data_IF_212832516839
#
_entry.id   IF_212832516839
#
_cell.length_a   1.000
_cell.length_b   1.000
_cell.length_c   1.000
_cell.angle_alpha   90.00
_cell.angle_beta   90.00
_cell.angle_gamma   90.00
#
_symmetry.space_group_name_H-M   'P 1'
#
loop_
_entity.id
_entity.type
_entity.pdbx_description
1 polymer ?
#
# COMPACT_ATOMS: atom_id res chain seq x y z
N UNK A 1 8.36 24.36 -3.16
CA UNK A 1 6.99 23.13 -3.08
C UNK A 1 5.89 23.12 -2.88
N UNK A 2 4.88 22.78 -3.10
CA UNK A 2 3.57 22.92 -2.57
C UNK A 2 3.37 22.20 -1.51
N UNK A 3 3.47 21.32 -1.35
CA UNK A 3 3.33 20.30 0.35
C UNK A 3 1.72 19.82 -0.28
N UNK A 4 1.48 19.74 -1.66
CA UNK A 4 0.14 19.43 -1.72
C UNK A 4 -0.35 18.29 -1.33
N UNK A 5 0.23 16.87 -1.00
CA UNK A 5 0.09 15.79 -0.12
C UNK A 5 0.14 15.66 0.76
N UNK A 6 0.28 16.41 1.46
CA UNK A 6 -0.21 16.82 2.94
C UNK A 6 -0.73 17.57 2.93
N UNK A 7 -1.49 18.30 2.42
CA UNK A 7 -2.53 19.15 2.53
C UNK A 7 -3.97 18.41 2.51
N UNK A 8 -3.93 17.87 1.40
CA UNK A 8 -4.63 16.78 1.00
C UNK A 8 -4.75 15.38 2.14
N UNK A 9 -3.97 14.89 2.32
CA UNK A 9 -3.90 14.24 3.37
C UNK A 9 -5.10 14.51 4.74
N UNK A 10 -4.07 15.77 5.34
CA UNK A 10 -5.01 16.44 6.34
C UNK A 10 -6.40 16.90 6.27
N UNK A 11 -6.69 17.42 4.91
CA UNK A 11 -8.01 17.56 4.73
C UNK A 11 -9.09 16.36 5.11
N UNK A 12 -8.55 15.52 3.93
CA UNK A 12 -9.24 14.20 4.18
C UNK A 12 -9.38 13.42 5.76
N UNK A 13 -8.50 13.23 6.46
CA UNK A 13 -8.33 13.01 7.86
C UNK A 13 -9.26 13.65 8.54
N UNK A 14 -9.37 14.85 8.34
CA UNK A 14 -10.06 15.61 9.38
C UNK A 14 -11.55 15.79 8.86
N UNK A 15 -11.97 15.37 7.30
CA UNK A 15 -13.54 15.37 7.17
C UNK A 15 -13.83 13.69 7.75
N UNK A 16 -13.04 12.60 7.36
CA UNK A 16 -13.26 11.35 7.95
C UNK A 16 -13.30 11.26 9.52
N UNK A 17 -12.80 11.95 10.55
CA UNK A 17 -13.22 12.29 11.92
C UNK A 17 -14.31 13.04 11.97
N UNK A 18 -14.55 13.85 11.22
CA UNK A 18 -16.08 14.36 11.67
C UNK A 18 -17.19 13.60 11.08
N UNK A 19 -17.12 12.64 10.03
CA UNK A 19 -17.91 11.50 9.61
C UNK A 19 -17.92 10.23 10.71
N UNK A 20 -17.40 10.58 11.71
CA UNK A 20 -16.81 9.39 12.62
C UNK A 20 -16.40 8.28 11.81
N UNK A 21 -15.67 8.37 10.92
CA UNK A 21 -14.87 6.99 10.26
C UNK A 21 -14.13 6.53 11.15
N UNK A 22 -13.65 4.98 11.26
CA UNK A 22 -13.01 4.23 11.93
C UNK A 22 -11.45 4.17 11.67
N UNK A 23 -11.46 3.75 10.00
CA UNK A 23 -10.67 3.51 9.06
C UNK A 23 -10.48 4.49 8.14
N UNK A 24 -8.80 4.92 7.45
CA UNK A 24 -8.74 5.49 6.37
C UNK A 24 -7.47 4.57 5.71
N UNK A 25 -7.85 3.83 4.59
CA UNK A 25 -6.89 3.04 3.81
C UNK A 25 -6.22 3.77 2.93
N UNK A 26 -4.97 4.04 2.97
CA UNK A 26 -4.30 4.79 1.82
C UNK A 26 -3.49 4.14 0.76
N UNK A 27 -3.21 4.37 -0.22
CA UNK A 27 -2.89 3.91 -1.48
C UNK A 27 -1.52 3.27 -0.99
N UNK A 28 -0.89 2.26 -1.74
CA UNK A 28 0.26 1.79 -1.11
C UNK A 28 1.60 2.26 -1.89
N UNK A 29 1.47 3.73 -1.96
CA UNK A 29 2.61 4.64 -2.44
C UNK A 29 3.22 5.13 -1.26
N UNK A 30 4.34 4.68 -1.48
CA UNK A 30 5.16 6.53 -0.14
C UNK A 30 5.10 5.46 1.29
N UNK A 31 5.86 4.72 1.50
CA UNK A 31 5.73 3.98 3.47
C UNK A 31 6.02 4.67 3.88
N UNK A 32 7.14 5.30 3.72
CA UNK A 32 7.70 6.52 4.85
C UNK A 32 6.90 7.32 5.87
N UNK A 33 6.38 8.07 5.34
CA UNK A 33 5.47 8.85 6.27
C UNK A 33 4.28 8.27 6.64
N UNK A 34 3.69 6.90 6.15
CA UNK A 34 2.96 6.23 6.81
C UNK A 34 3.13 5.58 8.18
N UNK A 35 4.73 5.18 8.32
CA UNK A 35 5.16 4.95 9.55
C UNK A 35 5.44 5.89 10.18
N UNK A 36 5.95 7.18 9.66
CA UNK A 36 5.54 8.15 11.00
C UNK A 36 4.46 8.60 11.37
N UNK A 37 3.40 8.15 10.96
CA UNK A 37 2.36 8.25 11.14
C UNK A 37 1.31 7.32 12.08
N UNK A 38 2.31 6.28 12.59
CA UNK A 38 1.77 4.71 13.03
C UNK A 38 0.75 3.78 12.47
N UNK A 39 0.67 3.92 10.92
CA UNK A 39 -0.05 3.53 10.33
C UNK A 39 0.18 1.76 10.56
N UNK A 40 -0.54 1.03 10.09
CA UNK A 40 -0.22 -0.41 9.75
C UNK A 40 -0.77 -0.74 8.10
N UNK A 41 -0.03 -1.70 8.23
CA UNK A 41 0.15 -2.97 6.68
C UNK A 41 -0.98 -3.18 6.57
N UNK A 42 -1.73 -3.50 5.32
CA UNK A 42 -2.82 -3.85 4.99
C UNK A 42 -2.22 -5.05 3.70
N UNK A 43 -2.81 -6.18 3.41
CA UNK A 43 -2.33 -6.89 2.78
C UNK A 43 -3.70 -6.08 1.16
N UNK A 44 -3.07 -6.16 0.01
CA UNK A 44 -3.31 -5.73 -0.97
C UNK A 44 -3.13 -6.79 -2.35
N UNK A 45 -3.87 -7.41 -2.53
CA UNK A 45 -4.27 -8.56 -3.87
C UNK A 45 -3.75 -7.85 -4.97
N UNK A 46 -2.95 -8.42 -5.80
CA UNK A 46 -1.99 -8.31 -7.08
C UNK A 46 -2.82 -9.07 -8.03
N UNK A 47 -3.71 -8.25 -8.87
CA UNK A 47 -4.86 -9.32 -10.24
C UNK A 47 -3.60 -9.17 -11.20
N UNK A 48 -3.01 -9.50 -12.08
CA UNK A 48 -2.58 -9.36 -13.18
C UNK A 48 -2.67 -10.32 -13.98
N UNK A 49 -3.07 -10.29 -14.74
CA UNK A 49 -3.22 -11.21 -16.23
C UNK A 49 -2.89 -10.93 -17.65
N UNK A 50 -2.26 -11.60 -18.31
CA UNK A 50 -1.06 -11.33 -19.25
C UNK A 50 -1.98 -11.42 -21.16
N UNK A 51 -1.93 -10.64 -21.82
CA UNK A 51 -2.98 -10.90 -22.55
C UNK A 51 -3.08 -11.94 -23.27
N UNK A 52 -1.79 -12.00 -23.68
CA UNK A 52 -1.83 -13.57 -24.57
C UNK A 52 -2.09 -15.26 -23.39
N UNK A 53 -3.32 -15.55 -23.30
CA UNK A 53 -3.51 -16.70 -22.32
C UNK A 53 -2.77 -18.02 -22.36
N UNK A 54 -1.62 -18.15 -23.17
CA UNK A 54 -0.81 -18.51 -23.23
C UNK A 54 0.33 -18.70 -22.40
N UNK A 55 0.77 -17.37 -22.00
CA UNK A 55 1.85 -16.88 -21.27
C UNK A 55 1.50 -16.82 -19.90
N UNK A 56 0.21 -17.41 -19.78
CA UNK A 56 -0.25 -16.90 -17.51
C UNK A 56 0.11 -18.00 -16.69
N UNK A 57 0.27 -19.28 -17.58
CA UNK A 57 1.12 -20.17 -16.25
C UNK A 57 2.30 -19.78 -16.13
N UNK A 58 3.10 -19.37 -17.16
CA UNK A 58 3.99 -18.78 -16.73
C UNK A 58 4.23 -17.74 -15.88
N UNK A 59 3.80 -17.02 -16.34
CA UNK A 59 3.50 -15.50 -15.66
C UNK A 59 2.67 -16.02 -14.09
N UNK A 60 1.91 -16.48 -14.00
CA UNK A 60 1.75 -16.99 -12.54
C UNK A 60 2.76 -17.22 -11.47
N UNK A 61 3.88 -18.17 -12.45
CA UNK A 61 5.14 -18.34 -11.24
C UNK A 61 6.10 -16.97 -11.16
N UNK A 62 6.52 -16.18 -11.80
CA UNK A 62 6.41 -15.27 -12.32
C UNK A 62 6.18 -14.11 -11.22
N UNK A 63 5.08 -13.53 -11.10
CA UNK A 63 4.48 -12.68 -10.41
C UNK A 63 4.52 -12.85 -8.99
N UNK A 64 4.76 -14.64 -8.58
CA UNK A 64 5.40 -13.88 -6.88
C UNK A 64 6.84 -13.46 -6.62
N UNK A 65 7.70 -13.28 -7.66
CA UNK A 65 8.63 -12.32 -7.54
C UNK A 65 8.55 -10.93 -8.07
N UNK A 66 8.08 -10.56 -8.35
CA UNK A 66 7.15 -9.19 -9.15
C UNK A 66 6.83 -8.38 -8.06
N UNK A 67 5.92 -9.03 -6.65
CA UNK A 67 5.78 -8.28 -5.40
C UNK A 67 6.43 -7.00 -4.90
N UNK A 68 5.97 -6.05 -4.91
CA UNK A 68 7.02 -4.78 -4.51
C UNK A 68 7.36 -5.15 -3.27
N UNK A 69 6.50 -5.58 -2.17
CA UNK A 69 6.76 -6.11 -0.80
C UNK A 69 7.67 -6.72 -0.33
N UNK A 70 8.66 -7.34 -1.25
CA UNK A 70 9.53 -8.35 -0.72
C UNK A 70 11.05 -7.18 -0.77
N UNK A 71 11.10 -6.59 -1.76
CA UNK A 71 12.15 -5.12 -1.71
C UNK A 71 12.47 -3.92 -1.01
N UNK A 72 11.24 -3.33 -0.38
CA UNK A 72 11.18 -2.75 0.56
C UNK A 72 11.50 -2.66 1.72
N UNK A 73 12.62 -1.94 2.04
CA UNK A 73 13.08 -2.71 3.83
C UNK A 73 12.37 -1.73 4.82
N UNK A 74 11.45 -1.23 4.20
CA UNK A 74 10.77 -0.09 5.30
C UNK A 74 9.80 -1.04 5.82
N UNK A 75 8.98 -1.79 4.86
CA UNK A 75 8.20 -2.41 4.96
C UNK A 75 8.11 -3.28 6.40
N UNK A 76 9.58 -3.48 6.68
CA UNK A 76 10.22 -4.74 7.62
C UNK A 76 9.35 -3.47 9.07
N UNK A 77 9.59 -2.57 9.09
CA UNK A 77 9.41 -1.56 10.33
C UNK A 77 8.17 -1.03 10.69
N UNK A 78 7.07 -1.71 10.19
CA UNK A 78 6.10 -1.73 10.47
C UNK A 78 5.47 -1.94 11.47
N UNK A 79 4.80 -1.64 12.49
CA UNK A 79 4.04 -2.56 14.00
C UNK A 79 4.01 -4.53 13.81
N UNK A 80 3.35 -4.37 12.42
CA UNK A 80 2.41 -5.31 12.28
C UNK A 80 3.10 -6.15 10.33
N UNK A 81 4.51 -6.14 10.45
CA UNK A 81 4.98 -6.72 9.51
C UNK A 81 5.27 -7.88 9.14
N UNK A 82 5.07 -8.43 10.52
CA UNK A 82 5.54 -10.10 10.35
C UNK A 82 3.75 -10.71 9.95
N UNK A 83 2.52 -10.03 9.85
CA UNK A 83 1.18 -9.96 8.70
C UNK A 83 1.28 -10.41 8.02
N UNK A 84 2.33 -10.13 7.15
CA UNK A 84 2.73 -9.48 5.72
C UNK A 84 2.84 -11.81 4.77
#
# INVERSE_FOLDING_TARGET
DLHLYFYTLRDIISWALQQRLKYYYSNPLNYEPKLHLDCELVPLDLYVRHTNPLLNPIFRRLIKYLGPTRHDPVLRRFPNADQL
#
